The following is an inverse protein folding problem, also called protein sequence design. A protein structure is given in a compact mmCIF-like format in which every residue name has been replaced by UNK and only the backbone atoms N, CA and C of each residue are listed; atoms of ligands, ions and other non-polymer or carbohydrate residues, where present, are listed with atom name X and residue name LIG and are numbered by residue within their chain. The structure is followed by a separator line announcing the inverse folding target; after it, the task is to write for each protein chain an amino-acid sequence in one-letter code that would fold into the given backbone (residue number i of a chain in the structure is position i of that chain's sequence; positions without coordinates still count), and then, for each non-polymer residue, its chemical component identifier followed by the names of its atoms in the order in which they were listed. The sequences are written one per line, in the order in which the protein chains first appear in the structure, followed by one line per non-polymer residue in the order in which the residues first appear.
data_IF_284162469003
#
_entry.id   IF_284162469003
#
_cell.length_a   1.000
_cell.length_b   1.000
_cell.length_c   1.000
_cell.angle_alpha   90.00
_cell.angle_beta   90.00
_cell.angle_gamma   90.00
#
_symmetry.space_group_name_H-M   'P 1'
#
loop_
_entity.id
_entity.type
_entity.pdbx_description
1 polymer ?
#
# COMPACT_ATOMS: atom_id res chain seq x y z
N UNK A 1 2.97 -23.06 -40.55
CA UNK A 1 2.33 -21.93 -40.93
C UNK A 1 0.94 -21.29 -40.21
N UNK A 2 0.66 -20.79 -39.35
CA UNK A 2 1.34 -19.70 -38.63
C UNK A 2 0.21 -19.18 -37.54
N UNK A 3 0.20 -19.12 -36.47
CA UNK A 3 1.65 -18.61 -35.55
C UNK A 3 1.14 -18.94 -34.10
N UNK A 4 2.93 -18.96 -32.94
CA UNK A 4 2.39 -19.13 -31.29
C UNK A 4 1.75 -17.84 -31.08
N UNK A 5 0.79 -17.74 -30.22
CA UNK A 5 0.92 -16.39 -29.82
C UNK A 5 0.23 -16.68 -28.04
N UNK A 6 1.49 -17.22 -27.75
CA UNK A 6 1.61 -17.85 -25.71
C UNK A 6 1.76 -16.18 -25.04
N UNK A 7 1.46 -15.23 -25.18
CA UNK A 7 2.09 -14.63 -24.17
C UNK A 7 0.67 -13.44 -23.70
N UNK A 8 0.68 -12.66 -22.67
CA UNK A 8 -0.62 -12.23 -22.10
C UNK A 8 -1.18 -12.54 -20.45
N UNK A 9 -0.24 -12.86 -19.75
CA UNK A 9 -0.18 -12.55 -18.20
C UNK A 9 -1.65 -12.51 -17.97
N UNK A 10 -2.28 -13.39 -17.21
CA UNK A 10 -3.45 -13.57 -15.51
C UNK A 10 -2.41 -12.61 -14.89
N UNK A 11 -3.33 -11.54 -14.75
CA UNK A 11 -2.94 -11.14 -13.74
C UNK A 11 -2.95 -11.97 -12.22
N UNK A 12 -1.85 -12.04 -11.46
CA UNK A 12 -2.00 -12.91 -10.01
C UNK A 12 -3.13 -12.12 -9.56
N UNK A 13 -3.41 -13.37 -8.35
CA UNK A 13 -4.66 -13.32 -8.12
C UNK A 13 -4.24 -12.22 -6.69
N UNK A 14 -5.29 -11.43 -6.60
CA UNK A 14 -5.34 -10.47 -5.56
C UNK A 14 -5.72 -10.97 -4.61
N UNK A 15 -5.25 -12.24 -3.72
CA UNK A 15 -5.38 -13.04 -2.73
C UNK A 15 -4.25 -13.93 -2.29
N UNK A 16 -3.15 -13.31 -2.27
CA UNK A 16 -1.78 -13.63 -1.26
C UNK A 16 -0.77 -12.23 -0.37
N UNK A 17 -1.20 -11.26 -0.07
CA UNK A 17 -0.53 -9.92 -0.13
C UNK A 17 -1.59 -9.35 1.80
N UNK A 18 -1.70 -10.24 2.47
CA UNK A 18 -2.87 -9.89 3.24
C UNK A 18 -1.97 -9.26 4.26
N UNK A 19 -0.26 -9.56 3.97
CA UNK A 19 0.97 -9.03 5.14
C UNK A 19 1.68 -7.62 4.51
N UNK A 20 1.31 -7.50 3.12
CA UNK A 20 2.22 -6.79 2.04
C UNK A 20 1.66 -5.50 2.18
N UNK A 21 2.98 -4.45 2.38
CA UNK A 21 2.00 -2.73 1.79
C UNK A 21 2.61 -3.27 0.28
N UNK A 22 0.93 -2.76 -0.46
CA UNK A 22 1.39 -2.87 -1.61
C UNK A 22 1.57 -1.33 -2.71
N UNK A 23 1.70 -1.27 -3.72
CA UNK A 23 1.69 -0.14 -4.63
C UNK A 23 0.09 0.40 -4.42
N UNK A 24 -1.15 -0.56 -4.33
CA UNK A 24 -2.40 -0.36 -4.62
C UNK A 24 -3.16 0.29 -3.51
N UNK A 25 -2.32 0.20 -2.82
CA UNK A 25 -2.72 0.44 -1.22
C UNK A 25 -2.62 2.06 -1.09
N UNK A 26 -1.08 2.15 -1.45
CA UNK A 26 -0.47 3.73 -1.59
C UNK A 26 -1.27 4.30 -2.35
N UNK A 27 -2.06 4.07 -3.62
CA UNK A 27 -2.85 4.74 -4.51
C UNK A 27 -4.41 4.65 -4.04
N UNK A 28 -4.74 4.07 -3.05
CA UNK A 28 -5.63 3.86 -2.85
C UNK A 28 -6.06 5.15 -1.60
N UNK A 29 -4.15 5.05 -0.26
CA UNK A 29 -4.08 5.94 0.48
C UNK A 29 -4.40 7.36 -0.27
N UNK A 30 -3.66 7.87 -0.93
CA UNK A 30 -3.23 9.24 -2.04
C UNK A 30 -4.29 9.72 -2.36
N UNK A 31 -5.55 8.78 -2.82
CA UNK A 31 -6.58 8.94 -3.56
C UNK A 31 -7.82 9.42 -2.45
N UNK A 32 -7.73 8.80 -1.48
CA UNK A 32 -8.64 8.94 -0.36
C UNK A 32 -8.98 10.95 0.01
N UNK A 33 -10.14 10.68 -0.44
CA UNK A 33 -10.62 12.32 -0.02
C UNK A 33 -10.62 13.01 1.63
N UNK A 34 -10.05 11.69 2.46
CA UNK A 34 -9.96 11.89 3.76
C UNK A 34 -8.40 12.24 4.12
N UNK A 35 -8.03 13.47 4.33
CA UNK A 35 -6.28 14.10 4.85
C UNK A 35 -5.96 13.30 5.83
N UNK A 36 -6.42 12.82 6.45
CA UNK A 36 -6.38 12.62 7.80
C UNK A 36 -6.16 10.29 7.19
N UNK A 37 -6.10 10.03 6.52
CA UNK A 37 -6.47 8.85 6.04
C UNK A 37 -4.87 8.23 5.91
N UNK A 38 -4.70 7.14 6.57
CA UNK A 38 -2.82 6.45 6.98
C UNK A 38 -3.06 4.97 6.79
N UNK A 39 -1.71 4.37 6.42
CA UNK A 39 -2.04 3.07 6.90
C UNK A 39 -2.11 2.09 7.86
N UNK A 40 -2.52 1.27 8.62
CA UNK A 40 -2.45 0.76 9.84
C UNK A 40 -1.81 -0.85 9.97
N UNK A 41 -1.36 -1.34 10.61
CA UNK A 41 -1.13 -2.31 10.77
C UNK A 41 -2.25 -2.93 12.00
N UNK A 42 -2.37 -3.92 11.58
CA UNK A 42 -3.52 -4.71 12.56
C UNK A 42 -3.19 -6.32 12.21
N UNK A 43 -3.17 -7.11 13.48
CA UNK A 43 -3.04 -8.33 13.44
C UNK A 43 -2.05 -9.09 12.43
N UNK A 44 -1.03 -8.30 12.27
CA UNK A 44 -0.32 -8.98 11.04
C UNK A 44 -0.91 -8.79 9.42
N UNK A 45 -1.77 -7.49 9.70
CA UNK A 45 -2.28 -7.41 7.92
C UNK A 45 -2.25 -5.82 7.86
N UNK A 46 -1.94 -4.93 6.92
CA UNK A 46 -1.76 -3.75 6.78
C UNK A 46 -3.34 -3.09 5.63
N UNK A 47 -3.86 -2.29 6.16
CA UNK A 47 -4.97 -1.87 5.45
C UNK A 47 -5.31 -0.21 5.83
N UNK A 48 -5.25 0.45 4.67
CA UNK A 48 -5.74 1.99 4.40
C UNK A 48 -6.99 2.00 5.51
N UNK A 49 -6.53 2.92 6.52
CA UNK A 49 -7.75 3.36 7.22
C UNK A 49 -8.11 4.72 7.30
N UNK A 50 -9.56 5.55 7.28
CA UNK A 50 -9.25 7.40 7.70
C UNK A 50 -9.06 7.37 9.27
N UNK A 51 -8.19 8.50 9.45
CA UNK A 51 -7.63 9.00 10.23
C UNK A 51 -8.26 9.28 11.18
N UNK A 52 -9.70 8.70 11.71
CA UNK A 52 -10.53 8.71 12.87
C UNK A 52 -9.41 8.19 13.97
N UNK A 53 -9.06 8.67 15.32
CA UNK A 53 -7.98 8.00 16.18
C UNK A 53 -9.22 6.74 16.60
N UNK A 54 -10.55 6.78 16.67
CA UNK A 54 -11.25 5.91 17.57
C UNK A 54 -11.93 4.92 16.54
N UNK A 55 -11.49 4.55 15.21
CA UNK A 55 -11.29 3.90 14.12
C UNK A 55 -10.46 3.29 14.08
N UNK A 56 -9.06 3.40 14.58
CA UNK A 56 -7.76 2.63 14.13
C UNK A 56 -7.46 2.12 15.36
N UNK A 57 -8.02 0.29 15.20
CA UNK A 57 -7.48 -0.90 15.65
C UNK A 57 -6.13 -1.19 15.72
N UNK A 58 -5.57 -0.17 15.04
CA UNK A 58 -3.89 -1.10 14.81
C UNK A 58 -2.72 0.18 15.13
N UNK A 59 -1.36 0.23 14.40
CA UNK A 59 -0.71 0.63 14.84
C UNK A 59 -0.19 1.45 13.60
N UNK A 60 -0.35 3.08 13.72
CA UNK A 60 -0.18 3.73 12.55
C UNK A 60 1.41 3.03 11.62
N UNK A 61 1.40 3.22 10.78
CA UNK A 61 2.48 2.57 9.77
C UNK A 61 3.35 3.50 9.04
N UNK A 62 2.32 4.83 8.46
CA UNK A 62 2.49 6.36 7.47
C UNK A 62 1.39 6.75 7.31
N UNK A 63 1.18 7.70 7.37
CA UNK A 63 0.37 8.57 7.30
C UNK A 63 -0.23 8.87 5.50
N UNK A 64 -1.32 9.65 4.97
CA UNK A 64 -1.45 10.74 3.12
C UNK A 64 -0.45 11.29 3.55
N UNK A 65 -0.51 12.25 4.47
CA UNK A 65 0.11 13.72 4.57
C UNK A 65 1.61 12.86 4.69
N UNK A 66 1.57 12.35 5.35
CA UNK A 66 3.85 11.70 5.19
C UNK A 66 3.88 10.72 4.31
N UNK A 67 3.06 10.10 3.77
CA UNK A 67 3.32 9.14 1.87
C UNK A 67 3.37 10.99 0.74
N UNK A 68 2.54 11.67 0.83
CA UNK A 68 2.85 12.72 0.14
C UNK A 68 3.79 13.81 0.58
N UNK A 69 4.50 13.99 1.88
CA UNK A 69 5.39 14.60 1.53
C UNK A 69 6.82 13.52 1.34
N UNK A 70 6.55 12.68 1.12
CA UNK A 70 8.42 11.49 0.60
C UNK A 70 8.06 11.63 -0.82
N UNK A 71 6.79 11.71 -0.86
CA UNK A 71 6.25 11.05 -2.66
C UNK A 71 6.09 12.28 -3.46
N UNK A 72 5.52 12.88 -3.46
CA UNK A 72 4.21 13.93 -3.90
C UNK A 72 2.99 13.55 -4.09
N UNK A 73 2.10 14.58 -4.31
CA UNK A 73 0.80 14.41 -4.57
C UNK A 73 0.08 13.41 -5.81
N UNK A 74 0.98 12.98 -6.56
CA UNK A 74 1.00 11.95 -7.83
C UNK A 74 2.55 11.56 -8.20
N UNK A 75 2.98 10.35 -7.38
CA UNK A 75 3.83 10.05 -7.78
C UNK A 75 4.01 8.80 -9.14
N UNK A 76 5.25 8.56 -9.64
CA UNK A 76 5.09 7.58 -10.26
C UNK A 76 4.84 6.23 -9.90
N UNK A 77 4.95 5.18 -10.92
CA UNK A 77 4.57 3.68 -10.17
C UNK A 77 5.79 3.08 -9.84
N UNK A 78 7.16 3.74 -10.45
CA UNK A 78 8.26 2.84 -9.77
C UNK A 78 8.53 4.26 -8.06
N UNK A 79 8.02 5.18 -7.67
CA UNK A 79 8.55 5.68 -6.64
C UNK A 79 7.63 4.66 -5.62
N UNK A 80 6.07 4.76 -5.89
CA UNK A 80 5.07 3.85 -4.92
C UNK A 80 5.66 2.38 -5.04
N UNK A 81 6.30 1.63 -5.89
CA UNK A 81 7.28 0.78 -5.71
C UNK A 81 7.93 -0.16 -4.69
N UNK A 82 8.84 1.82 -4.59
CA UNK A 82 10.09 1.21 -3.77
C UNK A 82 9.46 1.88 -2.48
N UNK A 83 8.63 2.61 -1.95
CA UNK A 83 7.69 3.41 -0.89
C UNK A 83 7.37 1.69 -0.96
N UNK A 84 6.83 1.36 -1.44
CA UNK A 84 5.58 0.10 -0.80
C UNK A 84 7.11 -0.98 -0.03
N UNK A 85 8.03 -1.36 -0.67
CA UNK A 85 9.10 -2.25 -0.27
C UNK A 85 10.06 -1.79 1.06
N UNK A 86 9.55 -0.50 1.20
CA UNK A 86 10.27 0.36 2.42
C UNK A 86 9.07 0.28 3.50
N UNK A 87 8.42 0.33 3.48
CA UNK A 87 7.29 0.46 4.44
C UNK A 87 6.91 -1.15 4.85
N UNK A 88 6.92 -2.01 3.77
CA UNK A 88 6.93 -3.79 3.83
C UNK A 88 7.73 -4.17 4.95
N UNK A 89 9.17 -3.44 4.65
CA UNK A 89 10.14 -3.71 5.68
C UNK A 89 9.82 -2.91 6.88
N UNK A 90 9.24 -1.97 7.36
CA UNK A 90 9.25 -0.90 8.07
C UNK A 90 8.30 -2.10 9.03
N UNK A 91 7.19 -2.50 8.27
CA UNK A 91 5.70 -3.40 8.58
C UNK A 91 6.55 -4.47 9.58
N UNK A 92 7.46 -4.81 8.70
CA UNK A 92 7.71 -6.65 9.43
C UNK A 92 8.81 -6.61 10.44
N UNK A 93 9.44 -5.11 10.66
CA UNK A 93 10.07 -5.17 11.60
C UNK A 93 9.48 -4.30 13.45
N UNK A 94 8.53 -3.89 13.15
CA UNK A 94 6.97 -3.50 13.80
C UNK A 94 6.38 -4.68 14.30
N UNK A 95 5.57 -5.05 13.35
CA UNK A 95 5.05 -7.04 13.82
C UNK A 95 5.79 -7.93 14.14
N UNK A 96 7.27 -7.73 14.47
CA UNK A 96 7.90 -9.37 15.01
C UNK A 96 7.94 -9.38 16.33
#
# INVERSE_FOLDING_TARGET
MATDEQNGTTPPPASAAEDLVTVDMLRELLGADDAQACLVLEGGRVRVAPGSEDQQSGMVVVSRAEVERRLGANPDPTALTEQAALLDSEVRLLGA
#
